data_IF_591361557499
#
_entry.id   IF_591361557499
#
_cell.length_a   1.000
_cell.length_b   1.000
_cell.length_c   1.000
_cell.angle_alpha   90.00
_cell.angle_beta   90.00
_cell.angle_gamma   90.00
#
_symmetry.space_group_name_H-M   'P 1'
#
loop_
_entity.id
_entity.type
_entity.pdbx_description
1 polymer ?
#
# COMPACT_ATOMS: atom_id res chain seq x y z
N UNK A 1 -2.63 30.61 49.31
CA UNK A 1 -3.19 30.24 48.06
C UNK A 1 -2.50 30.55 46.14
N UNK A 2 -1.24 30.47 46.47
CA UNK A 2 -0.98 29.70 45.01
C UNK A 2 -0.09 28.56 44.49
N UNK A 3 -0.05 27.58 45.95
CA UNK A 3 0.36 26.42 45.62
C UNK A 3 -0.74 25.20 45.00
N UNK A 4 -2.04 25.95 45.10
CA UNK A 4 -3.29 24.48 45.04
C UNK A 4 -4.12 24.46 43.75
N UNK A 5 -3.30 25.45 43.03
CA UNK A 5 -3.84 25.80 41.53
C UNK A 5 -3.25 24.98 40.34
N UNK A 6 -1.43 25.13 40.45
CA UNK A 6 -1.20 24.81 39.78
C UNK A 6 -0.85 23.09 39.37
N UNK A 7 -1.25 22.17 40.39
CA UNK A 7 -1.65 20.72 40.56
C UNK A 7 -2.53 20.44 39.66
N UNK A 8 -3.85 20.82 39.56
CA UNK A 8 -4.88 21.06 39.10
C UNK A 8 -4.81 20.78 37.10
N UNK A 9 -4.17 22.21 36.84
CA UNK A 9 -3.68 22.52 35.90
C UNK A 9 -3.00 21.02 34.80
N UNK A 10 -1.72 21.09 35.68
CA UNK A 10 -1.15 19.54 35.28
C UNK A 10 -1.87 18.01 34.79
N UNK A 11 -2.84 18.15 35.57
CA UNK A 11 -3.47 16.72 35.10
C UNK A 11 -4.24 17.26 33.97
N UNK A 12 -5.28 18.10 33.88
CA UNK A 12 -6.19 18.17 32.43
C UNK A 12 -4.65 17.84 31.21
N UNK A 13 -3.55 18.77 30.78
CA UNK A 13 -3.20 18.54 29.94
C UNK A 13 -2.39 16.90 29.14
N UNK A 14 -2.34 16.07 30.37
CA UNK A 14 -1.86 14.80 29.97
C UNK A 14 -3.29 13.92 29.55
N UNK A 15 -4.31 13.84 30.48
CA UNK A 15 -5.87 13.47 30.09
C UNK A 15 -6.06 13.74 28.28
N UNK A 16 -6.05 15.20 28.13
CA UNK A 16 -5.97 15.43 26.61
C UNK A 16 -5.09 15.07 25.48
N UNK A 17 -4.21 14.01 25.86
CA UNK A 17 -2.83 13.72 25.48
C UNK A 17 -3.48 12.11 25.08
N UNK A 18 -4.15 11.49 25.71
CA UNK A 18 -4.66 9.99 25.52
C UNK A 18 -5.88 10.08 24.52
N UNK A 19 -6.77 10.93 24.47
CA UNK A 19 -7.89 10.86 23.01
C UNK A 19 -7.08 11.28 21.79
N UNK A 20 -6.10 11.65 21.57
CA UNK A 20 -5.44 11.93 20.17
C UNK A 20 -4.69 10.76 20.08
N UNK A 21 -4.69 9.74 20.44
CA UNK A 21 -3.78 7.95 20.18
C UNK A 21 -4.84 7.01 20.59
N UNK A 22 -6.08 7.51 21.22
CA UNK A 22 -7.19 6.47 21.70
C UNK A 22 -7.74 6.50 20.15
N UNK A 23 -8.07 4.86 19.83
CA UNK A 23 -8.56 4.71 18.38
C UNK A 23 -10.35 4.93 18.99
N UNK A 24 -10.57 6.28 18.38
CA UNK A 24 -11.52 6.88 18.19
C UNK A 24 -12.49 6.15 17.72
N UNK A 25 -13.94 5.51 17.65
CA UNK A 25 -14.75 4.76 17.06
C UNK A 25 -14.89 5.00 15.45
N UNK A 26 -14.46 6.05 14.77
CA UNK A 26 -14.55 6.77 13.71
C UNK A 26 -13.59 6.52 12.52
N UNK A 27 -12.20 5.86 13.28
CA UNK A 27 -10.77 5.50 12.12
C UNK A 27 -10.79 4.06 11.81
N UNK A 28 -12.17 3.23 11.87
CA UNK A 28 -12.33 2.05 10.78
C UNK A 28 -11.98 2.36 9.48
N UNK A 29 -10.97 1.42 8.97
CA UNK A 29 -10.45 1.21 7.53
C UNK A 29 -11.87 0.83 7.36
N UNK A 30 -12.29 1.33 5.98
CA UNK A 30 -13.57 1.23 5.27
C UNK A 30 -14.07 -0.38 4.58
N UNK A 31 -12.52 -0.73 4.42
CA UNK A 31 -12.60 -1.94 4.27
C UNK A 31 -13.30 -3.02 5.36
N UNK A 32 -13.19 -2.47 6.63
CA UNK A 32 -13.48 -3.42 7.82
C UNK A 32 -14.70 -3.15 8.02
N UNK A 33 -15.63 -2.62 7.89
CA UNK A 33 -17.40 -2.04 8.23
C UNK A 33 -17.62 -3.73 7.90
N UNK A 34 -18.30 -4.30 8.87
CA UNK A 34 -18.69 -5.48 8.80
C UNK A 34 -20.08 -5.13 8.00
N UNK A 35 -20.12 -5.76 7.25
CA UNK A 35 -21.61 -5.25 5.67
C UNK A 35 -21.16 -4.50 4.77
N UNK A 36 -20.07 -4.02 4.56
CA UNK A 36 -19.51 -4.04 3.08
C UNK A 36 -18.64 -4.87 2.52
N UNK A 37 -19.08 -6.12 2.43
CA UNK A 37 -18.26 -7.33 1.71
C UNK A 37 -18.89 -7.39 0.43
N UNK A 38 -18.97 -6.13 -0.47
CA UNK A 38 -19.41 -6.38 -1.87
C UNK A 38 -18.27 -6.04 -2.40
N UNK A 39 -17.35 -6.49 -2.13
CA UNK A 39 -15.63 -6.83 -3.04
C UNK A 39 -16.73 -8.35 -3.80
N UNK A 40 -17.02 -8.11 -4.91
CA UNK A 40 -17.67 -9.14 -6.16
C UNK A 40 -15.86 -10.08 -6.05
N UNK A 41 -15.87 -11.42 -5.30
CA UNK A 41 -15.10 -11.97 -5.51
C UNK A 41 -15.19 -13.21 -6.66
N UNK A 42 -15.67 -12.41 -7.89
CA UNK A 42 -16.48 -13.09 -8.90
C UNK A 42 -15.13 -13.54 -10.11
N UNK A 43 -13.90 -14.37 -10.43
CA UNK A 43 -13.35 -15.01 -10.87
C UNK A 43 -14.05 -14.72 -12.53
N UNK A 44 -13.70 -13.74 -13.22
CA UNK A 44 -13.82 -12.84 -14.61
C UNK A 44 -13.50 -13.87 -15.71
N UNK A 45 -12.29 -15.06 -15.67
CA UNK A 45 -12.16 -15.84 -16.67
C UNK A 45 -10.97 -14.42 -17.35
N UNK A 46 -10.81 -13.43 -17.25
CA UNK A 46 -10.48 -12.90 -18.70
C UNK A 46 -9.09 -12.69 -18.77
N UNK A 47 -8.63 -13.80 -17.94
CA UNK A 47 -6.82 -13.74 -17.66
C UNK A 47 -6.18 -12.39 -17.22
N UNK A 48 -6.85 -11.60 -16.88
CA UNK A 48 -6.17 -9.93 -16.42
C UNK A 48 -6.12 -10.31 -14.70
N UNK A 49 -4.93 -9.52 -14.50
CA UNK A 49 -4.50 -8.95 -13.07
C UNK A 49 -4.25 -8.34 -12.80
N UNK A 50 -4.54 -7.19 -11.92
CA UNK A 50 -4.01 -6.23 -11.65
C UNK A 50 -2.24 -6.05 -11.19
N UNK A 51 -1.30 -5.57 -12.36
CA UNK A 51 0.01 -5.44 -12.16
C UNK A 51 0.20 -4.12 -11.71
N UNK A 52 1.31 -4.84 -10.42
CA UNK A 52 1.33 -3.93 -9.16
C UNK A 52 3.08 -3.12 -9.76
N UNK A 53 3.48 -1.82 -10.02
CA UNK A 53 4.75 -1.46 -9.90
C UNK A 53 4.85 -0.64 -9.18
N UNK A 54 5.43 -0.50 -8.01
CA UNK A 54 6.37 -0.17 -6.83
C UNK A 54 7.48 0.70 -7.29
N UNK A 55 7.72 2.37 -7.74
CA UNK A 55 8.39 3.40 -7.75
C UNK A 55 8.46 3.76 -6.64
N UNK A 56 10.25 3.28 -5.67
CA UNK A 56 10.63 4.45 -5.34
C UNK A 56 11.82 5.04 -5.59
N UNK A 57 11.49 6.14 -6.08
CA UNK A 57 12.50 6.69 -6.64
C UNK A 57 12.81 7.99 -6.21
N UNK A 58 13.51 7.99 -4.60
CA UNK A 58 13.96 9.14 -3.79
C UNK A 58 15.20 9.02 -4.54
N UNK A 59 15.82 10.10 -4.57
CA UNK A 59 17.06 10.38 -5.05
C UNK A 59 18.03 9.97 -6.46
N UNK A 60 16.31 9.50 -7.74
CA UNK A 60 16.60 9.45 -8.71
C UNK A 60 16.88 10.95 -9.70
N UNK A 61 17.93 10.67 -10.14
CA UNK A 61 17.80 11.86 -11.47
C UNK A 61 17.55 11.09 -12.63
N UNK A 62 16.38 10.96 -13.11
CA UNK A 62 16.17 10.45 -14.58
C UNK A 62 16.10 11.20 -15.51
N UNK A 63 16.56 12.50 -14.97
CA UNK A 63 16.80 13.19 -16.34
C UNK A 63 15.39 13.83 -16.92
N UNK A 64 14.07 14.20 -16.69
CA UNK A 64 13.05 13.99 -16.45
C UNK A 64 12.16 14.42 -15.06
N UNK A 65 11.21 15.58 -14.88
CA UNK A 65 10.44 15.29 -12.98
C UNK A 65 9.83 13.68 -13.35
N UNK A 66 9.09 13.24 -12.35
CA UNK A 66 8.05 12.02 -12.21
C UNK A 66 6.91 12.98 -12.78
N UNK A 67 6.18 12.82 -13.61
CA UNK A 67 5.34 13.27 -14.38
C UNK A 67 3.68 12.15 -14.22
N UNK A 68 4.06 11.11 -14.26
CA UNK A 68 3.04 10.01 -14.59
C UNK A 68 1.61 10.54 -13.25
N UNK A 69 2.33 10.81 -12.17
CA UNK A 69 1.28 11.09 -11.56
C UNK A 69 0.90 12.68 -11.28
N UNK A 70 -0.36 12.88 -11.87
CA UNK A 70 -0.73 13.95 -12.22
C UNK A 70 -1.56 14.97 -10.96
N UNK A 71 -1.65 14.16 -9.75
CA UNK A 71 -2.62 14.74 -8.38
C UNK A 71 -2.08 15.81 -7.53
N UNK A 72 -2.57 15.89 -6.52
CA UNK A 72 -2.08 17.04 -5.92
C UNK A 72 -0.67 16.25 -5.08
N UNK A 73 0.33 17.52 -5.13
CA UNK A 73 1.62 17.09 -4.30
C UNK A 73 1.51 17.04 -2.60
N UNK A 74 2.65 15.73 -2.18
CA UNK A 74 2.23 15.71 -0.77
C UNK A 74 3.34 16.72 -0.51
N UNK A 75 3.79 17.63 -1.23
CA UNK A 75 5.11 18.36 -0.61
C UNK A 75 6.05 17.76 0.48
N UNK A 76 6.67 16.52 -0.20
CA UNK A 76 7.28 15.63 0.78
C UNK A 76 8.09 14.31 0.31
N UNK A 77 8.84 13.34 0.78
CA UNK A 77 9.49 12.49 -0.24
C UNK A 77 8.36 11.73 -1.10
N UNK A 78 7.03 11.77 -0.55
CA UNK A 78 6.29 11.08 -1.34
C UNK A 78 5.65 11.42 -2.81
N UNK A 79 6.74 12.65 -2.88
CA UNK A 79 6.35 13.08 -4.47
C UNK A 79 7.20 12.35 -5.26
N UNK A 80 8.02 11.74 -4.78
CA UNK A 80 9.36 11.09 -5.40
C UNK A 80 9.08 9.35 -5.49
N UNK A 81 7.67 9.31 -5.12
CA UNK A 81 7.09 7.89 -4.55
C UNK A 81 5.86 7.51 -5.22
N UNK A 82 6.13 6.68 -6.32
CA UNK A 82 4.78 5.93 -7.07
C UNK A 82 4.03 4.88 -6.80
N UNK A 83 3.25 4.75 -6.84
CA UNK A 83 2.40 3.10 -6.89
C UNK A 83 1.44 3.14 -8.53
N UNK A 84 2.56 2.75 -9.68
CA UNK A 84 0.94 2.15 -11.04
C UNK A 84 0.62 0.80 -10.89
N UNK A 85 -0.73 1.02 -10.64
CA UNK A 85 -1.88 -0.10 -10.89
C UNK A 85 -2.19 0.05 -12.35
N UNK A 86 -2.00 -1.54 -13.04
CA UNK A 86 -2.58 -1.80 -14.44
C UNK A 86 -3.56 -2.70 -14.26
N UNK A 87 -4.52 -2.66 -14.96
CA UNK A 87 -5.26 -4.29 -15.04
C UNK A 87 -4.42 -4.48 -16.53
N UNK A 88 -4.06 -6.22 -16.67
CA UNK A 88 -3.29 -6.38 -17.75
C UNK A 88 -3.53 -8.01 -17.99
N UNK A 89 -3.76 -8.24 -19.18
CA UNK A 89 -3.45 -9.64 -19.31
C UNK A 89 -2.08 -9.89 -18.89
N UNK A 90 -2.33 -11.32 -18.29
CA UNK A 90 -0.88 -12.13 -18.16
C UNK A 90 -0.49 -13.24 -19.06
N UNK A 91 0.08 -12.96 -19.95
CA UNK A 91 0.43 -13.78 -20.89
C UNK A 91 2.00 -14.76 -20.61
N UNK A 92 2.11 -16.21 -21.35
CA UNK A 92 2.96 -16.72 -20.81
C UNK A 92 3.88 -16.78 -21.97
N UNK A 93 4.66 -16.55 -22.31
CA UNK A 93 5.56 -16.54 -23.64
C UNK A 93 5.89 -19.21 -23.60
N UNK A 94 5.84 -18.96 -24.94
CA UNK A 94 5.89 -20.54 -25.06
C UNK A 94 7.79 -20.61 -24.59
N UNK A 95 8.40 -20.07 -24.66
CA UNK A 95 9.62 -20.29 -24.45
C UNK A 95 10.16 -19.85 -23.04
N UNK A 96 8.89 -19.02 -22.62
CA UNK A 96 9.24 -19.49 -20.85
C UNK A 96 8.44 -20.57 -20.23
N UNK A 97 7.78 -21.43 -21.13
CA UNK A 97 7.19 -23.10 -20.60
C UNK A 97 7.94 -24.09 -20.92
N UNK A 98 8.65 -23.66 -22.02
CA UNK A 98 10.17 -24.87 -22.39
C UNK A 98 10.95 -24.62 -21.25
N UNK A 99 11.75 -23.54 -20.95
CA UNK A 99 12.43 -23.21 -19.75
C UNK A 99 12.10 -23.70 -18.60
N UNK A 100 10.75 -23.63 -17.93
CA UNK A 100 10.30 -24.21 -16.92
C UNK A 100 10.30 -25.81 -16.92
N UNK A 101 9.73 -26.25 -18.18
CA UNK A 101 9.85 -27.57 -18.43
C UNK A 101 11.14 -28.09 -18.11
N UNK A 102 12.07 -27.65 -18.67
CA UNK A 102 13.50 -28.28 -19.19
C UNK A 102 14.38 -28.52 -17.34
N UNK A 103 13.38 -26.87 -16.96
CA UNK A 103 14.11 -27.21 -15.38
C UNK A 103 13.57 -27.85 -14.05
N UNK A 104 12.04 -27.87 -14.98
CA UNK A 104 11.51 -28.97 -13.48
C UNK A 104 12.29 -30.53 -14.09
N UNK A 105 12.42 -31.08 -15.18
CA UNK A 105 12.46 -32.17 -15.81
C UNK A 105 14.14 -32.57 -15.17
N UNK A 106 15.06 -31.57 -15.06
CA UNK A 106 16.61 -31.25 -14.43
C UNK A 106 16.72 -31.78 -13.12
N UNK A 107 15.44 -31.05 -12.29
CA UNK A 107 15.23 -31.41 -11.31
C UNK A 107 15.06 -32.84 -10.17
N UNK A 108 13.79 -33.28 -11.12
CA UNK A 108 13.11 -34.44 -10.98
C UNK A 108 13.59 -35.82 -11.42
N UNK A 109 14.60 -35.82 -12.66
CA UNK A 109 14.75 -36.62 -12.92
C UNK A 109 16.41 -37.12 -12.44
N UNK A 110 17.11 -35.80 -11.74
CA UNK A 110 18.19 -36.20 -10.59
C UNK A 110 17.58 -36.44 -9.51
N UNK A 111 17.42 -37.70 -9.22
CA UNK A 111 17.48 -38.77 -8.35
C UNK A 111 18.56 -39.87 -8.60
#
# INVERSE_FOLDING_TARGET
YLLMSAKLVAFSAIVASATAFAPGASFQPRLRTAGVSSVSMKMDKSGKAPVITVFDHRGCQRGTPDKEYRGKKANGPDDEMCIKVQSAKIAVSASTADSVLQQSLSVLYRK
#
